data_IF_559460896586
#
_entry.id   IF_559460896586
#
_cell.length_a   1.000
_cell.length_b   1.000
_cell.length_c   1.000
_cell.angle_alpha   90.00
_cell.angle_beta   90.00
_cell.angle_gamma   90.00
#
_symmetry.space_group_name_H-M   'P 1'
#
loop_
_entity.id
_entity.type
_entity.pdbx_description
1 polymer ?
#
# COMPACT_ATOMS: atom_id res chain seq x y z
N UNK A 1 -42.56 7.23 23.00
CA UNK A 1 -43.36 7.91 21.87
C UNK A 1 -42.57 9.30 22.37
N UNK A 2 -41.61 10.41 21.79
CA UNK A 2 -40.73 10.05 20.78
C UNK A 2 -40.54 11.77 20.01
N UNK A 3 -39.28 12.08 19.51
CA UNK A 3 -39.14 13.12 18.17
C UNK A 3 -38.93 14.87 18.72
N UNK A 4 -38.07 15.60 18.59
CA UNK A 4 -36.99 15.29 17.30
C UNK A 4 -36.89 17.12 17.68
N UNK A 5 -35.30 16.94 17.16
CA UNK A 5 -34.91 18.54 16.18
C UNK A 5 -34.19 19.53 17.16
N UNK A 6 -32.91 19.23 17.26
CA UNK A 6 -32.23 20.93 17.47
C UNK A 6 -30.73 20.14 16.55
N UNK A 7 -31.41 20.57 15.32
CA UNK A 7 -29.89 20.43 14.34
C UNK A 7 -28.66 19.93 14.05
N UNK A 8 -28.46 18.81 13.18
CA UNK A 8 -27.75 19.01 11.92
C UNK A 8 -27.40 20.01 11.40
N UNK A 9 -25.98 20.33 11.43
CA UNK A 9 -24.88 20.37 10.36
C UNK A 9 -23.22 20.29 10.94
N UNK A 10 -22.23 19.46 10.43
CA UNK A 10 -21.29 19.39 10.73
C UNK A 10 -20.77 18.48 10.14
N UNK A 11 -20.48 18.67 8.95
CA UNK A 11 -19.69 18.14 7.57
C UNK A 11 -19.74 16.76 7.70
N UNK A 12 -20.20 16.08 6.51
CA UNK A 12 -19.84 15.16 5.64
C UNK A 12 -18.63 14.65 4.84
N UNK A 13 -18.14 13.97 5.59
CA UNK A 13 -17.38 12.99 4.72
C UNK A 13 -17.13 11.29 5.26
N UNK A 14 -18.30 11.21 4.70
CA UNK A 14 -18.43 10.20 3.41
C UNK A 14 -17.41 9.17 2.81
N UNK A 15 -17.79 7.45 3.50
CA UNK A 15 -17.15 6.50 2.87
C UNK A 15 -15.99 6.30 3.09
N UNK A 16 -15.45 5.31 4.28
CA UNK A 16 -14.08 5.51 4.79
C UNK A 16 -13.49 4.61 3.22
N UNK A 17 -13.19 4.55 2.30
CA UNK A 17 -12.99 3.80 1.07
C UNK A 17 -12.99 4.73 0.29
N UNK A 18 -13.53 6.29 0.14
CA UNK A 18 -12.87 6.93 -0.35
C UNK A 18 -11.73 6.62 -1.79
N UNK A 19 -10.76 6.35 -1.15
CA UNK A 19 -9.62 6.17 -1.68
C UNK A 19 -9.55 5.27 -2.55
N UNK A 20 -10.58 4.27 -2.34
CA UNK A 20 -10.71 3.41 -4.02
C UNK A 20 -11.08 4.25 -4.89
N UNK A 21 -11.82 4.92 -5.01
CA UNK A 21 -12.04 5.69 -6.29
C UNK A 21 -10.74 6.30 -6.99
N UNK A 22 -9.70 6.95 -6.21
CA UNK A 22 -8.56 6.96 -6.65
C UNK A 22 -7.08 5.69 -7.27
N UNK A 23 -8.04 4.68 -6.75
CA UNK A 23 -7.09 3.53 -6.97
C UNK A 23 -7.17 2.42 -7.91
N UNK A 24 -7.53 3.06 -9.07
CA UNK A 24 -7.43 2.55 -10.37
C UNK A 24 -6.08 2.23 -10.62
N UNK A 25 -5.31 2.62 -10.16
CA UNK A 25 -3.68 2.32 -10.40
C UNK A 25 -3.07 2.58 -9.33
N UNK A 26 -2.23 1.65 -8.62
CA UNK A 26 -1.35 1.98 -7.21
C UNK A 26 0.00 1.74 -8.05
N UNK A 27 0.70 2.83 -7.40
CA UNK A 27 2.43 2.62 -7.47
C UNK A 27 3.13 1.86 -6.47
N UNK A 28 3.02 0.59 -7.04
CA UNK A 28 3.86 -0.55 -6.29
C UNK A 28 5.44 -0.40 -6.31
N UNK A 29 6.08 0.06 -4.79
CA UNK A 29 7.32 0.28 -4.32
C UNK A 29 7.35 1.66 -4.76
N UNK A 30 6.59 3.03 -4.66
CA UNK A 30 6.09 4.14 -5.03
C UNK A 30 6.74 4.43 -6.66
N UNK A 31 6.18 3.42 -7.55
CA UNK A 31 6.66 2.86 -8.95
C UNK A 31 7.31 3.62 -9.61
N UNK A 32 7.86 3.39 -10.80
CA UNK A 32 9.05 3.24 -11.85
C UNK A 32 9.85 4.90 -12.08
N UNK A 33 11.44 5.40 -11.30
CA UNK A 33 11.81 6.01 -11.52
C UNK A 33 12.87 5.78 -12.54
N UNK A 34 13.36 6.12 -13.50
CA UNK A 34 14.12 5.73 -14.65
C UNK A 34 13.74 4.41 -15.08
N UNK A 35 15.19 3.88 -15.01
CA UNK A 35 14.98 2.25 -15.41
C UNK A 35 14.85 1.32 -14.24
N UNK A 36 14.21 1.68 -12.65
CA UNK A 36 14.33 0.94 -11.90
C UNK A 36 12.73 1.15 -11.56
N UNK A 37 12.56 -0.17 -10.77
CA UNK A 37 10.88 -0.07 -10.06
C UNK A 37 11.18 -0.56 -8.77
N UNK A 38 9.99 -0.42 -7.92
CA UNK A 38 9.68 -0.73 -6.15
C UNK A 38 11.16 -0.06 -5.57
N UNK A 39 12.04 0.44 -6.00
CA UNK A 39 12.78 1.38 -5.13
C UNK A 39 12.52 2.25 -4.21
N UNK A 40 11.31 2.96 -3.82
CA UNK A 40 10.34 2.83 -2.84
C UNK A 40 10.94 4.42 -2.20
N UNK A 41 12.04 5.19 -3.10
CA UNK A 41 12.76 6.18 -3.20
C UNK A 41 11.99 7.54 -2.85
N UNK A 42 12.61 8.43 -2.91
CA UNK A 42 11.81 10.03 -2.75
C UNK A 42 11.89 11.00 -4.30
N UNK A 43 12.28 10.42 -4.99
CA UNK A 43 12.30 10.91 -6.75
C UNK A 43 10.98 9.97 -7.26
N UNK A 44 11.03 8.33 -6.61
CA UNK A 44 10.14 8.01 -7.36
C UNK A 44 8.73 8.42 -7.12
N UNK A 45 8.34 9.23 -5.85
CA UNK A 45 7.44 8.71 -5.42
C UNK A 45 6.73 10.42 -6.09
N UNK A 46 8.06 11.71 -6.11
CA UNK A 46 7.82 12.55 -6.56
C UNK A 46 7.40 12.78 -8.20
N UNK A 47 8.32 12.02 -8.89
CA UNK A 47 7.81 11.60 -10.03
C UNK A 47 6.61 11.07 -10.54
N UNK A 48 6.14 9.94 -10.68
CA UNK A 48 5.34 9.48 -10.14
C UNK A 48 3.83 10.24 -9.75
N UNK A 49 4.38 11.09 -8.53
CA UNK A 49 3.06 11.76 -8.41
C UNK A 49 3.23 12.70 -9.19
N UNK A 50 3.92 13.72 -10.02
CA UNK A 50 3.65 14.65 -11.29
C UNK A 50 3.24 13.78 -12.43
N UNK A 51 3.11 12.07 -12.72
CA UNK A 51 2.56 11.78 -13.21
C UNK A 51 0.89 11.32 -13.25
N UNK A 52 0.54 11.72 -12.21
CA UNK A 52 -1.33 11.82 -11.65
C UNK A 52 -1.23 10.82 -10.70
N UNK A 53 -0.25 9.76 -9.99
CA UNK A 53 -0.57 8.32 -9.12
C UNK A 53 -1.42 9.55 -7.64
N UNK A 54 -2.15 8.77 -6.76
CA UNK A 54 -2.50 9.30 -5.74
C UNK A 54 -3.01 8.44 -4.40
N UNK A 55 -2.36 7.15 -5.22
CA UNK A 55 -2.59 5.70 -4.14
C UNK A 55 -0.81 5.47 -4.74
N UNK A 56 -0.34 4.85 -3.75
CA UNK A 56 1.10 4.41 -3.09
C UNK A 56 1.33 3.31 -2.81
N UNK A 57 1.77 2.57 -2.75
CA UNK A 57 2.42 1.49 -2.00
C UNK A 57 3.76 1.29 -1.66
N UNK A 58 4.21 1.44 0.01
CA UNK A 58 5.34 0.98 0.20
C UNK A 58 6.26 -0.26 1.04
N UNK A 59 7.13 -0.60 0.22
CA UNK A 59 7.72 -2.11 1.13
C UNK A 59 8.05 -1.28 2.64
N UNK A 60 7.87 -1.60 3.73
CA UNK A 60 8.23 -0.92 5.32
C UNK A 60 8.86 -2.57 5.50
N UNK A 61 10.43 -2.28 5.90
CA UNK A 61 11.21 -3.05 6.80
C UNK A 61 12.08 -2.46 8.00
N UNK A 62 11.83 -3.75 8.91
CA UNK A 62 12.67 -2.39 10.23
C UNK A 62 14.32 -3.06 9.87
N UNK A 63 15.11 -1.50 10.17
CA UNK A 63 16.40 -1.69 10.37
C UNK A 63 16.70 -2.96 11.56
N UNK A 64 18.47 -2.89 11.64
CA UNK A 64 18.94 -3.76 13.03
C UNK A 64 18.58 -2.86 14.33
N UNK A 65 18.79 -1.77 14.13
CA UNK A 65 18.41 -0.57 15.42
C UNK A 65 16.93 0.01 15.03
N UNK A 66 16.18 -1.09 14.52
CA UNK A 66 14.70 -0.76 14.89
C UNK A 66 13.52 0.23 14.44
N UNK A 67 14.31 0.91 13.21
CA UNK A 67 13.58 2.30 12.62
C UNK A 67 13.43 1.61 11.43
N UNK A 68 11.48 2.22 10.88
CA UNK A 68 11.48 1.64 9.51
C UNK A 68 11.39 2.01 8.43
N UNK A 69 11.92 1.17 7.71
CA UNK A 69 12.34 2.27 6.39
C UNK A 69 12.18 1.70 5.23
N UNK A 70 11.72 2.28 3.97
CA UNK A 70 11.40 2.12 2.98
C UNK A 70 12.40 1.34 2.03
N UNK A 71 11.66 -0.05 2.72
CA UNK A 71 12.40 -0.94 1.31
C UNK A 71 12.01 -2.44 1.36
N UNK A 72 12.22 -3.33 0.36
CA UNK A 72 10.90 -4.52 0.35
C UNK A 72 11.70 -5.60 0.73
N UNK A 73 13.25 -5.86 0.79
CA UNK A 73 14.53 -6.62 1.75
C UNK A 73 15.58 -6.75 1.87
N UNK A 74 15.96 -7.47 2.49
CA UNK A 74 17.70 -6.89 3.06
C UNK A 74 18.76 -7.96 2.25
N UNK A 75 17.77 -8.78 1.17
CA UNK A 75 18.87 -9.63 0.39
C UNK A 75 20.18 -8.77 -0.64
N UNK A 76 21.29 -9.43 -0.58
CA UNK A 76 21.91 -8.77 -1.55
C UNK A 76 22.09 -8.61 -3.13
N UNK A 77 20.95 -9.29 -3.38
CA UNK A 77 20.46 -9.17 -4.38
C UNK A 77 19.55 -8.02 -5.03
N UNK A 78 18.67 -7.82 -4.27
CA UNK A 78 18.13 -6.28 -4.13
C UNK A 78 19.20 -4.95 -4.17
N UNK A 79 19.71 -4.90 -3.33
CA UNK A 79 21.29 -4.14 -3.12
C UNK A 79 22.08 -4.01 -4.05
N UNK A 80 22.19 -5.25 -5.16
CA UNK A 80 23.10 -5.37 -6.41
C UNK A 80 21.64 -4.80 -7.76
N UNK A 81 20.78 -5.19 -7.62
CA UNK A 81 19.53 -4.74 -8.44
C UNK A 81 19.82 -2.69 -8.46
N UNK A 82 19.50 -2.12 -6.99
CA UNK A 82 19.85 -0.98 -6.76
C UNK A 82 21.23 -0.17 -6.79
N UNK A 83 22.03 -1.19 -7.32
CA UNK A 83 23.61 -0.56 -7.20
C UNK A 83 24.47 0.24 -6.40
N UNK A 84 23.71 -0.48 -5.00
CA UNK A 84 23.81 -0.22 -3.51
C UNK A 84 25.44 -0.70 -3.61
N UNK A 85 25.92 0.05 -2.72
CA UNK A 85 27.56 0.02 -1.96
C UNK A 85 27.45 -0.51 -0.79
N UNK A 86 26.73 -1.71 -0.75
CA UNK A 86 27.04 -2.36 0.87
C UNK A 86 28.45 -3.52 0.70
N UNK A 87 29.11 -3.10 2.09
CA UNK A 87 29.98 -4.63 2.37
C UNK A 87 29.79 -5.29 2.62
N UNK A 88 30.90 -6.37 1.79
CA UNK A 88 29.87 -7.77 1.40
C UNK A 88 29.65 -8.29 2.83
N UNK A 89 30.73 -7.78 4.25
CA UNK A 89 30.12 -8.42 5.67
C UNK A 89 28.48 -8.09 5.99
N UNK A 90 27.80 -6.81 5.38
CA UNK A 90 26.66 -6.78 5.74
C UNK A 90 25.48 -6.83 4.69
N UNK A 91 26.26 -8.26 3.58
CA UNK A 91 24.96 -8.32 2.46
C UNK A 91 23.89 -9.64 3.50
N UNK A 92 22.56 -9.32 2.70
CA UNK A 92 21.62 -10.42 3.54
C UNK A 92 21.45 -9.95 4.87
N UNK A 93 21.49 -9.15 5.51
CA UNK A 93 21.46 -9.07 6.91
C UNK A 93 20.98 -7.31 6.90
N UNK A 94 19.63 -6.80 8.13
CA UNK A 94 19.78 -5.27 8.53
C UNK A 94 20.79 -4.49 8.25
N UNK A 95 20.49 -3.28 7.77
CA UNK A 95 21.09 -2.45 8.15
C UNK A 95 21.23 -1.34 9.20
N UNK A 96 21.83 -0.92 9.93
CA UNK A 96 21.93 0.57 10.48
C UNK A 96 20.50 1.71 9.96
N UNK A 97 19.96 2.44 10.46
CA UNK A 97 19.21 3.59 10.35
C UNK A 97 20.14 4.44 9.57
N UNK A 98 21.00 4.87 10.08
CA UNK A 98 22.55 6.01 9.50
C UNK A 98 22.94 5.34 7.93
N UNK A 99 23.16 3.88 8.43
CA UNK A 99 23.60 3.48 7.06
C UNK A 99 23.01 3.41 5.99
N UNK A 100 21.40 3.02 6.27
CA UNK A 100 20.69 2.92 5.01
C UNK A 100 20.04 4.19 4.74
N UNK A 101 19.70 5.38 5.51
CA UNK A 101 19.23 6.63 5.03
C UNK A 101 20.77 6.93 4.39
N UNK A 102 21.84 6.39 4.70
CA UNK A 102 23.58 6.96 3.43
C UNK A 102 23.50 6.59 2.51
N UNK A 103 22.72 5.48 2.40
CA UNK A 103 23.34 4.65 0.92
C UNK A 103 22.10 4.70 -0.41
N UNK A 104 22.57 5.75 -1.20
CA UNK A 104 21.66 5.83 -2.14
C UNK A 104 21.44 4.78 -3.22
N UNK A 105 19.88 4.65 -3.51
CA UNK A 105 19.78 3.70 -4.71
C UNK A 105 20.43 4.49 -6.03
N UNK A 106 20.60 2.94 -7.73
CA UNK A 106 20.96 3.88 -8.40
C UNK A 106 22.21 5.07 -8.47
N UNK A 107 22.94 5.18 -7.22
CA UNK A 107 24.11 6.23 -6.63
C UNK A 107 22.92 7.59 -6.80
N UNK A 108 21.94 7.88 -6.74
CA UNK A 108 21.52 9.71 -6.99
C UNK A 108 19.67 9.56 -6.06
N UNK A 109 19.17 8.04 -5.57
CA UNK A 109 17.45 8.11 -5.33
C UNK A 109 18.32 7.96 -4.02
N UNK A 110 17.19 8.76 -3.28
CA UNK A 110 17.63 9.25 -1.69
C UNK A 110 16.41 8.13 -1.41
N UNK A 111 17.21 7.15 0.28
CA UNK A 111 16.02 6.76 0.90
C UNK A 111 15.35 7.00 1.59
N UNK A 112 14.52 6.65 2.02
CA UNK A 112 12.90 6.98 2.73
C UNK A 112 13.22 6.06 3.97
N UNK A 113 13.15 6.49 5.35
CA UNK A 113 12.33 6.08 6.38
C UNK A 113 10.82 6.44 6.65
N UNK A 114 10.04 6.03 7.39
CA UNK A 114 8.70 6.02 7.64
C UNK A 114 8.33 6.99 8.19
N UNK A 115 9.29 8.28 8.74
CA UNK A 115 8.94 9.92 8.74
C UNK A 115 9.52 10.52 7.47
N UNK A 116 9.91 10.61 6.65
CA UNK A 116 10.24 10.67 5.24
C UNK A 116 8.64 10.71 4.67
N UNK A 117 8.28 9.65 4.25
CA UNK A 117 6.66 9.15 4.07
C UNK A 117 6.06 10.25 4.80
N UNK A 118 6.19 10.08 5.91
CA UNK A 118 4.72 10.41 6.88
C UNK A 118 4.54 12.18 6.33
N UNK A 119 5.90 12.83 6.42
CA UNK A 119 5.97 14.34 5.70
C UNK A 119 5.63 14.31 4.62
N UNK A 120 5.79 13.38 3.43
CA UNK A 120 5.61 13.26 1.98
C UNK A 120 3.19 13.07 2.20
N UNK A 121 3.18 12.64 3.21
CA UNK A 121 1.68 12.28 3.21
C UNK A 121 0.81 13.87 3.84
N UNK A 122 1.94 14.47 4.81
CA UNK A 122 1.38 15.68 5.22
C UNK A 122 1.46 16.68 4.45
N UNK A 123 2.53 16.73 3.26
CA UNK A 123 2.36 17.97 1.81
C UNK A 123 1.71 17.74 0.89
N UNK A 124 1.26 15.98 0.82
CA UNK A 124 0.14 16.08 -0.09
C UNK A 124 -0.61 15.49 0.67
N UNK A 125 -1.73 15.87 0.65
CA UNK A 125 -3.09 15.49 0.96
C UNK A 125 -4.11 15.08 0.46
N UNK A 126 -3.97 14.93 -1.28
CA UNK A 126 -4.87 14.30 -1.58
C UNK A 126 -4.33 12.99 -2.34
N UNK A 127 -3.00 12.10 -1.31
CA UNK A 127 -2.09 11.06 -1.54
C UNK A 127 -3.14 10.15 -0.29
N UNK A 128 -2.75 8.98 -0.69
CA UNK A 128 -3.12 7.64 0.13
C UNK A 128 -1.77 6.26 0.18
N UNK A 129 -1.61 6.51 1.08
CA UNK A 129 -0.52 4.99 1.29
C UNK A 129 -1.03 3.71 1.41
N UNK A 130 -0.71 2.70 0.56
CA UNK A 130 -1.12 1.49 1.51
C UNK A 130 0.57 0.60 2.40
N UNK A 131 0.43 0.41 2.82
CA UNK A 131 1.55 -0.26 3.63
C UNK A 131 1.73 -1.84 3.40
N UNK A 132 3.09 -2.45 2.87
CA UNK A 132 3.40 -3.54 2.93
C UNK A 132 4.46 -4.12 3.44
N UNK A 133 4.09 -4.40 4.98
CA UNK A 133 5.16 -4.54 6.34
C UNK A 133 5.84 -5.73 5.96
N UNK A 134 5.84 -6.56 5.15
CA UNK A 134 6.02 -7.84 5.07
C UNK A 134 6.47 -8.88 6.11
N UNK A 135 5.45 -8.46 7.39
CA UNK A 135 5.84 -9.29 8.53
C UNK A 135 4.18 -9.75 8.82
N UNK A 136 4.12 -11.13 9.57
CA UNK A 136 3.29 -11.79 10.05
C UNK A 136 2.96 -12.14 11.44
N UNK A 137 4.06 -12.21 12.23
CA UNK A 137 4.15 -12.39 13.06
C UNK A 137 3.80 -11.40 14.68
N UNK A 138 2.78 -11.65 15.38
CA UNK A 138 2.34 -10.60 16.05
C UNK A 138 3.29 -9.70 16.92
N UNK A 139 4.42 -9.65 17.48
CA UNK A 139 5.56 -9.01 18.17
C UNK A 139 5.93 -8.29 16.90
N UNK A 140 6.28 -8.59 15.67
CA UNK A 140 6.66 -7.32 14.25
C UNK A 140 6.01 -6.70 13.92
N UNK A 141 4.54 -7.49 13.59
CA UNK A 141 3.11 -6.51 13.20
C UNK A 141 2.79 -4.86 13.89
N UNK A 142 3.09 -5.74 15.86
CA UNK A 142 2.31 -4.70 16.74
C UNK A 142 4.19 -3.88 16.54
N UNK A 143 4.95 -3.97 16.79
CA UNK A 143 6.53 -3.14 16.52
C UNK A 143 6.12 -2.32 15.22
N UNK A 144 5.99 -2.67 13.98
CA UNK A 144 5.96 -1.83 12.86
C UNK A 144 4.71 -1.04 12.95
N UNK A 145 3.18 -1.39 13.40
CA UNK A 145 2.20 -0.50 13.47
C UNK A 145 2.41 0.42 14.46
N UNK A 146 2.93 0.19 15.90
CA UNK A 146 3.56 1.58 16.81
C UNK A 146 4.07 2.19 15.99
N UNK A 147 5.52 1.80 15.54
CA UNK A 147 5.72 2.97 14.54
C UNK A 147 5.36 3.98 14.10
N UNK A 148 4.50 3.22 13.41
CA UNK A 148 3.57 3.99 11.89
C UNK A 148 2.85 5.08 12.84
N UNK A 149 2.46 4.83 13.75
CA UNK A 149 0.93 5.03 14.16
C UNK A 149 1.77 6.45 14.97
N UNK A 150 3.05 6.17 16.08
CA UNK A 150 3.43 6.89 16.83
C UNK A 150 4.51 8.32 15.72
N UNK A 151 5.11 7.84 14.60
CA UNK A 151 5.55 8.88 14.10
C UNK A 151 4.27 9.71 13.16
N UNK A 152 3.09 9.31 12.52
CA UNK A 152 2.20 9.67 12.08
C UNK A 152 1.23 10.80 13.03
N UNK A 153 1.00 10.37 14.47
CA UNK A 153 0.70 11.36 15.42
C UNK A 153 1.80 12.50 15.68
N UNK A 154 2.83 12.60 15.66
CA UNK A 154 4.37 13.30 15.72
C UNK A 154 4.02 14.15 14.53
N UNK A 155 3.99 13.62 13.21
CA UNK A 155 4.20 14.49 12.49
C UNK A 155 2.79 15.13 12.07
N UNK A 156 1.77 14.47 11.97
CA UNK A 156 0.39 15.14 11.56
C UNK A 156 -0.64 14.09 11.63
N UNK A 157 -1.36 13.97 12.67
CA UNK A 157 -2.23 13.08 13.35
C UNK A 157 -3.31 12.32 12.26
N UNK A 158 -3.41 13.71 11.39
CA UNK A 158 -5.32 13.71 9.65
C UNK A 158 -3.93 12.44 8.78
N UNK A 159 -2.72 12.48 9.01
CA UNK A 159 -2.17 11.48 7.85
C UNK A 159 -2.46 9.82 7.81
N UNK A 160 -3.04 9.66 9.16
CA UNK A 160 -3.86 8.09 9.98
C UNK A 160 -5.05 8.28 8.93
N UNK A 161 -5.94 9.42 8.60
CA UNK A 161 -6.70 8.99 8.03
C UNK A 161 -6.62 8.18 6.49
N UNK A 162 -5.16 8.05 5.79
CA UNK A 162 -4.87 8.16 4.78
C UNK A 162 -4.02 6.69 4.51
N UNK A 163 -3.58 6.44 5.40
CA UNK A 163 -2.74 5.12 5.73
C UNK A 163 -3.45 3.82 5.68
N UNK A 164 -3.54 2.99 4.87
CA UNK A 164 -3.92 1.61 4.51
C UNK A 164 -3.62 0.47 4.79
N UNK A 165 -3.56 -0.08 6.05
CA UNK A 165 -2.84 -1.46 6.33
C UNK A 165 -3.19 -2.52 5.42
N UNK A 166 -2.15 -2.97 4.87
CA UNK A 166 -2.22 -4.61 4.43
C UNK A 166 -1.97 -5.61 5.76
N UNK A 167 -3.17 -6.84 5.36
CA UNK A 167 -2.58 -7.72 6.31
C UNK A 167 -2.53 -8.77 5.55
N UNK A 168 -1.98 -10.07 6.39
CA UNK A 168 -1.49 -11.20 5.32
C UNK A 168 -2.11 -12.35 5.97
N UNK A 169 -2.57 -12.12 6.85
CA UNK A 169 -3.59 -13.30 7.94
C UNK A 169 -4.67 -12.77 8.73
N UNK A 170 -5.53 -13.14 9.03
CA UNK A 170 -6.73 -12.72 10.27
C UNK A 170 -6.62 -12.51 11.44
N UNK A 171 -5.61 -13.19 12.18
CA UNK A 171 -5.07 -12.40 13.41
C UNK A 171 -4.32 -11.15 13.68
N UNK A 172 -3.49 -10.57 12.18
CA UNK A 172 -3.02 -9.48 12.03
C UNK A 172 -4.27 -7.97 12.14
N UNK A 173 -5.27 -8.26 11.82
CA UNK A 173 -6.67 -7.44 11.93
C UNK A 173 -6.84 -7.20 13.45
N UNK A 174 -6.79 -8.10 13.75
CA UNK A 174 -6.94 -7.63 15.73
C UNK A 174 -5.56 -7.23 16.61
N UNK A 175 -4.22 -7.55 16.01
CA UNK A 175 -3.15 -6.70 16.45
C UNK A 175 -2.63 -5.26 16.02
N UNK A 176 -3.40 -5.17 14.92
CA UNK A 176 -3.32 -3.53 14.25
C UNK A 176 -4.65 -3.19 15.03
N UNK A 177 -5.85 -3.23 15.41
CA UNK A 177 -6.72 -2.68 15.80
C UNK A 177 -6.42 -1.94 17.34
N UNK A 178 -5.46 -3.01 17.54
CA UNK A 178 -5.44 -2.96 19.41
C UNK A 178 -4.26 -1.45 19.54
N UNK A 179 -3.76 -1.45 18.19
CA UNK A 179 -2.82 0.22 18.29
C UNK A 179 -3.82 1.08 17.92
N UNK A 180 -4.25 1.03 16.23
CA UNK A 180 -4.79 1.98 15.88
C UNK A 180 -5.93 1.24 15.15
N UNK A 181 -7.78 2.11 14.93
CA UNK A 181 -8.76 1.80 14.41
C UNK A 181 -8.48 2.55 12.86
N UNK A 182 -7.42 1.85 12.08
CA UNK A 182 -8.03 2.16 10.66
C UNK A 182 -8.91 2.27 9.85
N UNK A 183 -8.76 3.55 9.35
CA UNK A 183 -10.66 3.67 8.50
C UNK A 183 -10.82 2.39 7.52
N UNK A 184 -9.46 1.99 6.88
CA UNK A 184 -9.28 0.76 6.06
C UNK A 184 -8.37 0.18 6.07
N UNK A 185 -8.21 -1.38 5.88
CA UNK A 185 -8.03 -2.40 5.82
C UNK A 185 -7.87 -2.96 4.28
N UNK A 186 -7.02 -3.83 3.71
CA UNK A 186 -6.61 -4.59 2.86
C UNK A 186 -6.32 -5.98 3.14
N UNK A 187 -7.20 -6.62 2.84
CA UNK A 187 -6.71 -8.08 2.81
C UNK A 187 -5.90 -8.90 1.89
N UNK A 188 -4.24 -9.09 2.13
CA UNK A 188 -3.83 -9.48 1.00
C UNK A 188 -2.97 -10.77 0.88
N UNK A 189 -2.96 -11.60 -0.41
CA UNK A 189 -3.90 -13.33 -0.43
C UNK A 189 -2.31 -14.04 -0.68
N UNK A 190 -1.53 -12.92 -1.07
CA UNK A 190 -0.02 -13.56 -1.15
C UNK A 190 0.66 -14.48 -0.32
N UNK A 191 0.01 -14.24 0.72
CA UNK A 191 1.20 -15.21 1.89
C UNK A 191 0.22 -15.92 3.08
N UNK A 192 -0.82 -15.90 1.86
CA UNK A 192 -2.17 -16.95 3.04
C UNK A 192 -2.48 -17.79 2.40
N UNK A 193 -2.77 -19.30 3.04
CA UNK A 193 -3.31 -20.19 2.62
C UNK A 193 -5.01 -20.47 2.41
N UNK A 194 -5.50 -19.67 2.90
CA UNK A 194 -7.04 -19.09 2.72
C UNK A 194 -7.85 -19.49 1.64
N UNK A 195 -8.66 -20.24 1.39
CA UNK A 195 -9.50 -20.91 0.37
C UNK A 195 -10.24 -19.14 -0.32
N UNK A 196 -10.99 -19.42 -0.70
CA UNK A 196 -11.94 -18.22 -1.53
C UNK A 196 -12.95 -17.78 -0.59
N UNK A 197 -13.50 -19.13 -0.01
CA UNK A 197 -14.87 -18.92 1.21
C UNK A 197 -13.86 -18.49 2.23
N UNK A 198 -13.34 -18.67 3.30
CA UNK A 198 -12.34 -18.26 4.32
C UNK A 198 -12.55 -17.03 3.87
N UNK A 199 -11.79 -16.40 2.42
CA UNK A 199 -11.45 -14.78 2.28
C UNK A 199 -12.83 -14.31 2.52
N UNK A 200 -13.75 -14.68 1.89
CA UNK A 200 -15.03 -13.78 1.97
C UNK A 200 -15.95 -13.65 3.15
N UNK A 201 -15.86 -14.78 3.71
CA UNK A 201 -16.34 -14.56 5.00
C UNK A 201 -15.68 -14.06 6.14
N UNK A 202 -14.38 -14.11 6.22
CA UNK A 202 -13.59 -13.01 7.32
C UNK A 202 -13.28 -12.11 6.60
N UNK A 203 -13.61 -11.49 5.44
CA UNK A 203 -13.64 -9.77 5.06
C UNK A 203 -15.39 -9.45 5.11
N UNK A 204 -16.20 -9.92 5.16
CA UNK A 204 -17.65 -9.90 5.26
C UNK A 204 -18.12 -9.58 6.90
N UNK A 205 -17.60 -10.57 7.69
CA UNK A 205 -17.27 -10.35 9.20
C UNK A 205 -17.05 -9.56 9.54
N UNK A 206 -15.84 -9.35 9.41
CA UNK A 206 -14.90 -7.98 9.62
C UNK A 206 -14.90 -6.15 9.14
N UNK A 207 -15.97 -6.76 8.15
CA UNK A 207 -16.34 -5.07 7.47
C UNK A 207 -15.07 -4.94 6.48
N UNK A 208 -14.25 -5.57 6.13
CA UNK A 208 -13.13 -5.28 5.23
C UNK A 208 -13.54 -5.65 3.52
N UNK A 209 -13.20 -4.01 3.20
CA UNK A 209 -14.20 -4.09 1.85
C UNK A 209 -13.04 -3.87 0.10
N UNK A 210 -11.65 -4.32 0.89
CA UNK A 210 -10.79 -4.20 0.27
C UNK A 210 -9.74 -5.38 0.12
N UNK A 211 -9.53 -6.01 -0.82
CA UNK A 211 -8.85 -7.37 -1.23
C UNK A 211 -7.63 -7.52 -2.57
N UNK A 212 -6.43 -7.62 -2.16
CA UNK A 212 -5.83 -7.83 -3.21
C UNK A 212 -4.97 -9.54 -3.34
N UNK A 213 -4.81 -9.37 -4.56
CA UNK A 213 -4.00 -10.68 -4.76
C UNK A 213 -3.06 -10.38 -5.75
N UNK A 214 -1.94 -11.68 -6.00
CA UNK A 214 -1.29 -12.18 -6.92
C UNK A 214 -1.72 -12.46 -7.98
N UNK A 215 -1.04 -12.14 -9.22
CA UNK A 215 -1.87 -12.88 -10.35
C UNK A 215 -2.18 -14.38 -10.36
N UNK A 216 -1.65 -15.30 -10.43
CA UNK A 216 -1.45 -17.00 -10.13
C UNK A 216 -3.09 -16.74 -8.85
N UNK A 217 -3.17 -15.97 -7.70
CA UNK A 217 -4.61 -16.42 -7.22
C UNK A 217 -6.11 -16.29 -7.58
N UNK A 218 -5.48 -15.13 -8.87
CA UNK A 218 -6.75 -14.42 -9.29
C UNK A 218 -7.98 -15.34 -10.14
N UNK A 219 -8.54 -15.55 -10.14
CA UNK A 219 -10.14 -16.18 -10.61
C UNK A 219 -11.25 -15.38 -11.04
N UNK A 220 -11.46 -15.63 -12.10
CA UNK A 220 -12.83 -14.13 -12.55
C UNK A 220 -13.79 -14.42 -11.88
N UNK A 221 -14.42 -15.75 -11.25
CA UNK A 221 -15.47 -16.05 -10.58
C UNK A 221 -15.00 -15.64 -9.13
N UNK A 222 -13.70 -15.48 -8.58
CA UNK A 222 -13.78 -15.14 -7.42
C UNK A 222 -13.91 -13.49 -7.20
N UNK A 223 -13.22 -12.87 -8.22
CA UNK A 223 -13.82 -12.09 -8.03
C UNK A 223 -14.86 -11.19 -8.08
N UNK A 224 -16.12 -11.62 -8.99
CA UNK A 224 -17.50 -11.54 -9.22
C UNK A 224 -18.19 -12.07 -7.68
N UNK A 225 -17.80 -13.43 -7.10
CA UNK A 225 -18.16 -13.68 -5.70
C UNK A 225 -18.07 -12.36 -4.51
N UNK A 226 -16.92 -11.79 -4.81
CA UNK A 226 -16.00 -10.78 -3.92
C UNK A 226 -17.18 -9.64 -4.07
N UNK A 227 -17.33 -9.11 -5.41
CA UNK A 227 -17.90 -8.08 -6.03
C UNK A 227 -19.44 -8.01 -5.62
N UNK A 228 -19.84 -9.61 -5.68
CA UNK A 228 -21.05 -9.64 -4.99
C UNK A 228 -21.67 -9.00 -3.37
N UNK A 229 -20.55 -9.29 -3.47
CA UNK A 229 -20.70 -8.95 -1.46
C UNK A 229 -20.05 -7.43 -1.31
N UNK A 230 -19.50 -6.87 -2.15
CA UNK A 230 -19.38 -5.06 -2.33
C UNK A 230 -17.95 -5.24 -2.11
N UNK A 231 -16.97 -6.02 -1.67
CA UNK A 231 -15.60 -6.22 -1.72
C UNK A 231 -14.76 -5.59 -3.31
N UNK A 232 -13.99 -4.38 -3.17
CA UNK A 232 -13.18 -4.21 -4.19
C UNK A 232 -12.07 -5.11 -4.26
N UNK A 233 -11.42 -5.57 -5.43
CA UNK A 233 -10.36 -6.74 -6.12
C UNK A 233 -9.27 -5.56 -6.18
N UNK A 234 -7.70 -5.88 -5.90
CA UNK A 234 -6.74 -5.27 -6.33
C UNK A 234 -5.70 -6.17 -7.03
N UNK A 235 -5.37 -6.70 -8.11
CA UNK A 235 -4.64 -7.54 -8.37
C UNK A 235 -2.62 -6.96 -8.60
N UNK A 236 -1.77 -7.96 -8.57
CA UNK A 236 -0.32 -7.32 -8.27
C UNK A 236 0.73 -8.33 -8.97
N UNK A 237 1.27 -7.84 -9.53
CA UNK A 237 1.65 -6.71 -10.05
C UNK A 237 1.09 -6.81 -11.56
N UNK A 238 0.51 -5.58 -11.74
CA UNK A 238 0.30 -5.75 -13.48
C UNK A 238 0.85 -4.61 -14.46
N UNK A 239 1.65 -4.80 -15.35
CA UNK A 239 2.32 -4.18 -16.03
C UNK A 239 2.33 -3.85 -17.63
N UNK A 240 1.15 -4.49 -18.35
CA UNK A 240 0.80 -3.94 -19.38
C UNK A 240 -0.86 -3.36 -19.05
N UNK A 241 -0.64 -2.52 -20.33
CA UNK A 241 -2.40 -2.01 -20.29
C UNK A 241 -3.35 -3.08 -20.40
N UNK A 242 -2.74 -4.19 -21.63
CA UNK A 242 -3.84 -5.01 -22.12
C UNK A 242 -4.26 -5.77 -20.75
N UNK A 243 -3.49 -6.35 -19.76
CA UNK A 243 -3.68 -7.14 -18.54
C UNK A 243 -4.79 -6.11 -18.06
N UNK A 244 -4.40 -4.88 -17.49
CA UNK A 244 -5.30 -4.40 -17.09
C UNK A 244 -6.71 -4.16 -17.48
N UNK A 245 -6.71 -4.18 -18.96
CA UNK A 245 -8.49 -4.03 -19.53
C UNK A 245 -8.80 -5.28 -19.02
N UNK A 246 -8.13 -6.47 -19.57
CA UNK A 246 -8.87 -7.62 -18.83
C UNK A 246 -9.48 -8.13 -17.55
N UNK A 247 -8.58 -7.22 -16.64
CA UNK A 247 -9.11 -7.94 -15.08
C UNK A 247 -9.87 -6.70 -14.86
N UNK A 248 -10.24 -5.05 -15.43
CA UNK A 248 -10.75 -4.76 -15.62
C UNK A 248 -12.51 -4.55 -15.75
N UNK A 249 -12.29 -5.92 -17.29
CA UNK A 249 -13.92 -6.49 -17.87
C UNK A 249 -14.18 -7.19 -16.30
N UNK A 250 -13.32 -7.77 -15.70
CA UNK A 250 -14.12 -8.95 -14.70
C UNK A 250 -14.29 -8.72 -13.76
N UNK A 251 -14.73 -7.24 -13.76
CA UNK A 251 -14.53 -6.09 -11.85
C UNK A 251 -13.67 -6.30 -11.03
N UNK A 252 -12.09 -6.69 -11.75
CA UNK A 252 -11.01 -5.81 -10.67
C UNK A 252 -11.29 -4.18 -10.82
N UNK A 253 -10.73 -4.21 -9.36
CA UNK A 253 -11.14 -2.47 -9.29
C UNK A 253 -10.20 -1.47 -9.58
N UNK A 254 -8.86 -1.97 -10.00
CA UNK A 254 -7.24 -1.71 -9.92
C UNK A 254 -6.30 -2.29 -9.58
N UNK A 255 -5.00 -2.10 -10.15
CA UNK A 255 -3.99 -2.91 -10.26
C UNK A 255 -2.85 -2.24 -9.30
N UNK A 256 -2.09 -3.29 -8.86
CA UNK A 256 -0.77 -2.35 -8.27
C UNK A 256 0.03 -2.09 -9.76
N UNK A 257 1.15 -1.44 -10.11
CA UNK A 257 1.64 -1.22 -11.43
C UNK A 257 3.53 -0.69 -10.67
N UNK A 258 4.24 -1.27 -11.21
CA UNK A 258 5.35 -0.78 -11.37
C UNK A 258 5.57 -0.15 -12.68
N UNK A 259 5.02 0.49 -13.73
CA UNK A 259 5.40 0.68 -14.70
C UNK A 259 4.77 1.82 -15.58
N UNK A 260 3.29 1.31 -15.25
CA UNK A 260 2.16 2.08 -15.97
C UNK A 260 1.87 3.43 -15.30
N UNK A 261 1.83 4.29 -15.91
CA UNK A 261 1.26 5.92 -15.46
C UNK A 261 -0.09 6.28 -15.52
N UNK A 262 -0.48 6.57 -14.93
CA UNK A 262 -2.32 7.36 -14.89
C UNK A 262 -2.19 7.73 -16.47
N UNK A 263 -1.77 8.48 -16.72
CA UNK A 263 -1.75 9.04 -18.73
C UNK A 263 -2.10 8.19 -19.51
N UNK A 264 -1.07 6.58 -19.24
CA UNK A 264 -1.25 6.07 -20.27
C UNK A 264 -2.50 5.36 -20.68
N UNK A 265 -3.50 5.19 -18.99
CA UNK A 265 -4.82 4.73 -18.57
C UNK A 265 -5.90 5.83 -19.71
N UNK A 266 -5.83 7.22 -19.43
CA UNK A 266 -6.75 7.96 -19.99
C UNK A 266 -6.50 7.97 -21.60
N UNK A 267 -5.20 8.12 -22.11
CA UNK A 267 -5.24 8.36 -23.57
C UNK A 267 -6.31 6.79 -24.40
N UNK A 268 -6.40 5.71 -23.78
CA UNK A 268 -7.03 4.56 -24.22
C UNK A 268 -8.32 4.60 -23.82
N UNK A 269 -9.15 6.03 -23.12
CA UNK A 269 -10.42 5.37 -23.18
C UNK A 269 -10.99 5.20 -21.67
N UNK A 270 -9.74 5.16 -20.97
CA UNK A 270 -10.53 4.85 -19.51
C UNK A 270 -11.48 5.64 -18.62
N UNK A 271 -11.55 6.76 -19.14
CA UNK A 271 -12.31 7.99 -17.94
C UNK A 271 -13.51 8.19 -19.15
N UNK A 272 -13.92 7.71 -19.76
CA UNK A 272 -15.38 7.55 -20.22
C UNK A 272 -16.69 6.86 -20.00
N UNK A 273 -16.65 6.59 -18.71
CA UNK A 273 -17.65 5.66 -18.19
C UNK A 273 -17.73 6.45 -16.50
N UNK A 274 -19.10 7.36 -16.55
CA UNK A 274 -19.36 7.49 -15.08
C UNK A 274 -19.88 7.05 -14.34
#
# INVERSE_FOLDING_TARGET
MSFDDVTFMGWFNKNPHNWVKKAKLIAHGFGRIGKTSSTNSLEAFEYNYAQGYRVFEADLILTSDHYLVARHNWSAYLGDCFQQSIPKSKRNQPLSHKEFMNLPMNKKYTPLDFEGIANLLKKHKDVYLITDTKEAKKEKVEKQFSIIVEIAKKVDPEILNRIIPQIYNEGMLGYIKNIYDFKSVIYTLYRTNATDEQVIDFATKNGIKAITMYTKRYSPDFVRKLKEKGIYTFVHPVNTVHEIRLYRETGVKGVYSDIILPKQLKKQGFFLVH
#
